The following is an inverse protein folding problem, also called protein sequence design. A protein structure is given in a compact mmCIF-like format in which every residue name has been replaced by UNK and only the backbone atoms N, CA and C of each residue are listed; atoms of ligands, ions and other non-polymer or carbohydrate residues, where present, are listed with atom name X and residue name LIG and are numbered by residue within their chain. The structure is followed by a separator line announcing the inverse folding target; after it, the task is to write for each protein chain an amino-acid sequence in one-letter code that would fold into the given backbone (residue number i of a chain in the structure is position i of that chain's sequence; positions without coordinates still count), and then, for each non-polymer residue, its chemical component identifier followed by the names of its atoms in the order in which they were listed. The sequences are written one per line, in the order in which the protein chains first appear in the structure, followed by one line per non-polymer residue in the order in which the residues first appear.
data_IF_190561719525
#
_entry.id   IF_190561719525
#
_cell.length_a   1.000
_cell.length_b   1.000
_cell.length_c   1.000
_cell.angle_alpha   90.00
_cell.angle_beta   90.00
_cell.angle_gamma   90.00
#
_symmetry.space_group_name_H-M   'P 1'
#
loop_
_entity.id
_entity.type
_entity.pdbx_description
1 polymer ?
#
# COMPACT_ATOMS: atom_id res chain seq x y z
N UNK A 1 7.39 8.99 -6.61
CA UNK A 1 6.97 8.04 -7.59
C UNK A 1 8.02 8.28 -8.98
N UNK A 2 7.78 7.19 -9.85
CA UNK A 2 9.27 6.92 -10.96
C UNK A 2 8.45 8.04 -11.57
N UNK A 3 9.53 9.19 -12.44
CA UNK A 3 9.35 10.02 -13.51
C UNK A 3 8.34 9.43 -14.98
N UNK A 4 7.32 9.67 -14.98
CA UNK A 4 6.51 9.64 -15.87
C UNK A 4 5.34 8.16 -15.67
N UNK A 5 5.44 7.76 -14.48
CA UNK A 5 4.49 7.19 -13.91
C UNK A 5 3.36 8.08 -13.55
N UNK A 6 2.46 7.24 -13.16
CA UNK A 6 0.75 7.83 -12.64
C UNK A 6 0.67 6.93 -11.27
N UNK A 7 -0.02 7.72 -10.10
CA UNK A 7 -0.39 6.51 -9.16
C UNK A 7 -1.68 7.39 -8.45
N UNK A 8 -2.89 6.37 -8.35
CA UNK A 8 -4.33 6.74 -8.15
C UNK A 8 -4.32 7.02 -6.23
N UNK A 9 -4.59 8.36 -5.49
CA UNK A 9 -4.44 8.14 -3.95
C UNK A 9 -5.83 7.45 -3.80
N UNK A 10 -5.30 6.54 -2.36
CA UNK A 10 -6.45 5.90 -1.29
C UNK A 10 -7.15 7.06 -0.62
N UNK A 11 -8.02 6.71 -0.25
CA UNK A 11 -8.67 7.71 1.21
C UNK A 11 -8.13 7.85 2.21
N UNK A 12 -7.68 8.45 2.74
CA UNK A 12 -6.75 8.35 4.31
C UNK A 12 -6.05 9.74 4.04
N UNK A 13 -4.63 9.64 5.20
CA UNK A 13 -3.84 10.69 5.34
C UNK A 13 -2.65 10.88 4.05
N UNK A 14 -3.00 10.03 2.94
CA UNK A 14 -2.44 9.65 2.35
C UNK A 14 -2.96 9.89 1.13
N UNK A 15 -4.25 10.54 1.35
CA UNK A 15 -5.10 11.54 0.30
C UNK A 15 -4.33 12.76 -0.21
N UNK A 16 -3.39 13.18 0.80
CA UNK A 16 -2.82 14.85 0.50
C UNK A 16 -1.73 14.84 -0.79
N UNK A 17 -0.94 13.67 -0.35
CA UNK A 17 -0.44 13.53 -2.05
C UNK A 17 -0.40 14.14 -3.01
N UNK A 18 -1.58 14.27 -3.49
CA UNK A 18 -2.12 14.74 -4.61
C UNK A 18 -2.30 16.30 -4.90
N UNK A 19 -1.87 16.73 -3.87
CA UNK A 19 -0.91 18.52 -3.90
C UNK A 19 0.23 18.74 -3.86
N UNK A 20 0.70 17.89 -4.06
CA UNK A 20 2.25 17.69 -3.76
C UNK A 20 3.23 17.12 -4.91
N UNK A 21 2.63 17.83 -6.05
CA UNK A 21 3.86 17.09 -7.13
C UNK A 21 3.66 15.65 -7.53
N UNK A 22 3.56 14.65 -6.97
CA UNK A 22 3.71 13.39 -6.97
C UNK A 22 3.14 12.63 -7.65
N UNK A 23 3.36 12.96 -8.74
CA UNK A 23 2.63 11.63 -10.41
C UNK A 23 1.31 10.81 -9.66
N UNK A 24 0.94 11.74 -8.70
CA UNK A 24 -0.59 11.21 -8.35
C UNK A 24 -1.69 11.89 -8.55
N UNK A 25 -2.53 11.99 -9.12
CA UNK A 25 -3.74 12.28 -9.69
C UNK A 25 -4.84 11.40 -9.40
N UNK A 26 -5.83 12.05 -9.75
CA UNK A 26 -7.07 10.76 -9.13
C UNK A 26 -7.53 9.81 -8.11
N UNK A 27 -8.71 9.73 -7.50
CA UNK A 27 -8.87 8.50 -6.38
C UNK A 27 -10.70 8.17 -6.70
N UNK A 28 -10.77 7.32 -5.52
CA UNK A 28 -11.78 6.95 -6.38
C UNK A 28 -12.66 6.63 -4.13
N UNK A 29 -13.75 5.82 -4.00
CA UNK A 29 -14.28 5.97 -2.72
C UNK A 29 -13.28 4.92 -1.80
N UNK A 30 -13.41 4.77 -0.73
CA UNK A 30 -13.48 3.88 0.06
C UNK A 30 -13.90 2.32 -0.64
N UNK A 31 -12.81 1.34 -0.57
CA UNK A 31 -12.88 0.21 -1.04
C UNK A 31 -13.00 -0.23 -2.56
N UNK A 32 -13.12 1.22 -3.49
CA UNK A 32 -13.09 1.31 -4.85
C UNK A 32 -11.02 1.33 -5.34
N UNK A 33 -10.64 1.46 -4.45
CA UNK A 33 -9.28 2.26 -4.89
C UNK A 33 -8.64 1.04 -6.08
N UNK A 34 -8.42 1.57 -7.42
CA UNK A 34 -7.83 0.78 -8.42
C UNK A 34 -8.67 -0.08 -9.06
N UNK A 35 -10.07 0.10 -9.39
CA UNK A 35 -10.93 -0.19 -10.00
C UNK A 35 -11.51 0.79 -10.80
N UNK A 36 -11.41 2.18 -10.65
CA UNK A 36 -10.92 2.95 -11.87
C UNK A 36 -10.11 2.58 -12.71
N UNK A 37 -9.21 2.02 -12.71
CA UNK A 37 -7.95 1.81 -13.61
C UNK A 37 -8.66 0.49 -14.53
N UNK A 38 -9.27 -0.52 -13.38
CA UNK A 38 -9.87 -1.81 -14.32
C UNK A 38 -10.67 -1.12 -15.31
N UNK A 39 -11.36 -0.30 -15.24
CA UNK A 39 -12.17 0.59 -15.99
C UNK A 39 -11.71 1.46 -17.48
N UNK A 40 -10.00 2.07 -16.70
CA UNK A 40 -9.32 3.06 -17.93
C UNK A 40 -8.69 2.43 -18.69
N UNK A 41 -8.07 0.77 -17.97
CA UNK A 41 -6.67 0.38 -18.73
C UNK A 41 -6.98 -0.11 -20.14
N UNK A 42 -7.98 -0.77 -20.48
CA UNK A 42 -8.40 -1.23 -21.94
C UNK A 42 -8.46 0.24 -22.72
N UNK A 43 -8.93 1.19 -22.57
CA UNK A 43 -8.86 2.54 -23.38
C UNK A 43 -7.78 3.60 -23.26
N UNK A 44 -6.55 3.00 -22.36
CA UNK A 44 -5.94 3.93 -22.49
C UNK A 44 -4.23 3.21 -23.07
N UNK A 45 -3.43 4.40 -23.73
CA UNK A 45 -1.90 3.91 -23.91
C UNK A 45 -1.24 3.46 -22.86
N UNK A 46 -1.26 4.32 -21.56
CA UNK A 46 -0.69 3.62 -20.51
C UNK A 46 -0.75 1.92 -19.63
N UNK A 47 0.36 1.56 -19.92
CA UNK A 47 0.80 0.12 -19.34
C UNK A 47 0.74 -0.19 -17.83
N UNK A 48 0.70 0.80 -17.10
CA UNK A 48 0.66 0.45 -15.50
C UNK A 48 0.53 1.86 -14.60
N UNK A 49 0.04 1.64 -13.42
CA UNK A 49 -0.50 2.63 -12.34
C UNK A 49 0.03 2.29 -11.14
N UNK A 50 0.02 2.88 -10.27
CA UNK A 50 0.39 2.53 -8.57
C UNK A 50 -0.74 3.06 -8.03
N UNK A 51 -1.55 1.89 -7.42
CA UNK A 51 -2.85 2.57 -6.28
C UNK A 51 -2.27 3.07 -4.89
N UNK A 52 -2.81 3.38 -4.68
CA UNK A 52 -2.20 4.06 -2.88
C UNK A 52 -3.76 3.26 -2.02
N UNK A 53 -3.43 2.63 -0.94
CA UNK A 53 -4.82 1.70 -0.21
C UNK A 53 -3.91 1.73 1.24
N UNK A 54 -4.80 2.13 2.32
CA UNK A 54 -4.24 2.16 3.80
C UNK A 54 -5.02 1.09 3.66
N UNK A 55 -4.08 0.70 5.14
CA UNK A 55 -3.93 -0.77 5.38
C UNK A 55 -5.83 -0.92 6.07
N UNK A 56 -6.56 -0.05 6.58
CA UNK A 56 -7.87 0.03 7.40
C UNK A 56 -8.75 0.08 6.43
N UNK A 57 -8.63 0.53 5.17
CA UNK A 57 -9.39 0.28 3.78
C UNK A 57 -9.29 -1.05 3.45
N UNK A 58 -8.12 -1.37 3.08
CA UNK A 58 -7.51 -2.40 3.04
C UNK A 58 -8.28 -3.96 3.61
N UNK A 59 -8.16 -3.46 5.05
CA UNK A 59 -8.99 -4.61 5.83
C UNK A 59 -10.81 -4.51 5.72
N UNK A 60 -10.97 -3.05 5.53
CA UNK A 60 -12.52 -3.01 5.67
C UNK A 60 -13.31 -3.43 4.20
N UNK A 61 -12.54 -3.22 3.32
CA UNK A 61 -12.97 -3.36 1.70
C UNK A 61 -11.96 -3.56 0.68
N UNK A 62 -11.18 -2.75 0.78
CA UNK A 62 -10.24 -2.74 -0.45
C UNK A 62 -9.69 -3.92 -1.21
N UNK A 63 -9.63 -4.84 -0.21
CA UNK A 63 -8.98 -6.30 -1.07
C UNK A 63 -10.18 -7.09 -1.79
N UNK A 64 -12.06 -6.27 -2.03
CA UNK A 64 -12.26 -6.99 -2.73
C UNK A 64 -12.30 -6.17 -4.46
N UNK A 65 -11.67 -4.95 -4.36
CA UNK A 65 -10.86 -4.05 -5.35
C UNK A 65 -9.81 -4.67 -6.08
N UNK A 66 -8.49 -5.27 -5.18
CA UNK A 66 -7.84 -6.02 -5.66
C UNK A 66 -7.90 -7.26 -6.25
N UNK A 67 -9.19 -8.09 -5.78
CA UNK A 67 -9.87 -9.37 -6.58
C UNK A 67 -10.37 -8.64 -7.54
N UNK A 68 -10.88 -7.74 -8.01
CA UNK A 68 -11.38 -7.67 -9.56
C UNK A 68 -10.35 -6.93 -10.41
N UNK A 69 -9.21 -6.52 -9.74
CA UNK A 69 -7.92 -5.58 -10.75
C UNK A 69 -7.53 -6.95 -10.87
N UNK A 70 -7.14 -8.50 -10.30
CA UNK A 70 -6.65 -9.78 -10.82
C UNK A 70 -7.59 -10.41 -11.76
N UNK A 71 -8.74 -10.11 -11.25
CA UNK A 71 -9.89 -10.95 -12.37
C UNK A 71 -9.95 -10.20 -13.83
N UNK A 72 -9.49 -9.05 -13.91
CA UNK A 72 -9.60 -8.42 -15.16
C UNK A 72 -8.00 -8.06 -15.88
N UNK A 73 -7.14 -9.17 -15.14
CA UNK A 73 -5.80 -9.04 -15.57
C UNK A 73 -5.12 -7.82 -16.00
N UNK A 74 -5.69 -6.87 -14.75
CA UNK A 74 -4.68 -5.46 -14.86
C UNK A 74 -3.54 -5.59 -14.55
N UNK A 75 -2.85 -4.33 -15.40
CA UNK A 75 -1.18 -4.45 -14.68
C UNK A 75 -1.45 -3.05 -13.63
N UNK A 76 -1.32 -3.41 -12.27
CA UNK A 76 -1.26 -2.19 -11.51
C UNK A 76 -0.44 -3.04 -10.51
N UNK A 77 0.51 -2.05 -10.10
CA UNK A 77 0.60 -1.89 -8.68
C UNK A 77 0.44 -1.21 -7.15
N UNK A 78 -0.34 -2.46 -5.84
CA UNK A 78 -0.81 -1.79 -4.87
C UNK A 78 0.04 -1.43 -3.65
N UNK A 79 0.01 -0.35 -3.60
CA UNK A 79 1.08 0.06 -2.12
C UNK A 79 0.44 0.68 -0.92
N UNK A 80 0.00 -0.95 -0.09
CA UNK A 80 -0.03 -1.21 1.04
C UNK A 80 0.24 -0.11 2.06
N UNK A 81 -0.19 0.25 2.49
CA UNK A 81 0.18 1.48 3.73
C UNK A 81 0.05 1.14 4.81
N UNK A 82 0.60 -0.02 5.32
CA UNK A 82 0.66 -0.44 6.86
C UNK A 82 1.08 0.19 7.76
N UNK A 83 0.37 1.20 8.80
CA UNK A 83 0.46 1.51 9.79
C UNK A 83 0.14 0.84 11.09
N UNK A 84 -1.11 0.35 11.12
CA UNK A 84 -1.47 -0.32 12.46
C UNK A 84 -2.53 0.68 13.09
N UNK A 85 -2.93 1.81 12.39
CA UNK A 85 -3.72 2.49 12.68
C UNK A 85 -4.92 3.13 12.04
N UNK A 86 -6.04 3.36 12.57
CA UNK A 86 -6.97 4.37 11.98
C UNK A 86 -6.11 5.69 11.98
N UNK A 87 -5.47 6.50 11.18
CA UNK A 87 -4.71 7.35 12.20
C UNK A 87 -5.46 8.36 11.68
N UNK A 88 -6.83 8.76 11.05
CA UNK A 88 -7.20 10.10 10.33
C UNK A 88 -8.22 10.27 11.74
N UNK A 89 -8.76 9.20 11.99
CA UNK A 89 -10.19 9.19 13.20
C UNK A 89 -9.41 9.48 14.67
N UNK A 90 -8.41 8.99 15.13
CA UNK A 90 -7.70 9.11 16.69
C UNK A 90 -7.00 8.06 16.66
N UNK A 91 -6.38 7.65 15.83
CA UNK A 91 -5.22 6.31 16.02
C UNK A 91 -6.17 4.58 16.51
N UNK A 92 -7.23 4.41 16.44
CA UNK A 92 -8.15 3.80 16.62
C UNK A 92 -7.21 2.29 15.91
N UNK A 93 -7.17 0.99 17.03
CA UNK A 93 -7.02 -0.30 15.95
C UNK A 93 -7.40 -0.17 14.99
N UNK A 94 -7.37 -1.05 13.96
CA UNK A 94 -7.76 -1.18 12.51
C UNK A 94 -9.17 -2.40 13.15
N UNK A 95 -10.19 -2.67 12.56
CA UNK A 95 -11.56 -3.34 12.80
C UNK A 95 -10.49 -4.45 12.08
N UNK A 96 -10.71 -6.22 12.67
CA UNK A 96 -9.83 -7.14 12.20
C UNK A 96 -8.61 -7.70 12.55
N UNK A 97 -8.09 -6.42 12.86
CA UNK A 97 -6.95 -6.81 13.75
C UNK A 97 -5.53 -7.17 12.51
N UNK A 98 -5.63 -6.91 11.16
CA UNK A 98 -5.02 -8.14 10.53
C UNK A 98 -3.49 -7.19 10.70
N UNK A 99 -2.76 -8.33 10.72
CA UNK A 99 -1.02 -7.72 10.90
C UNK A 99 -0.20 -7.68 9.85
N UNK A 100 0.70 -7.09 9.52
CA UNK A 100 1.64 -6.98 8.16
C UNK A 100 1.87 -8.99 7.92
N UNK A 101 2.20 -9.62 8.24
CA UNK A 101 2.25 -10.81 7.66
C UNK A 101 0.98 -11.73 7.13
N UNK A 102 0.05 -11.21 7.85
CA UNK A 102 -1.52 -11.90 7.47
C UNK A 102 -1.69 -11.16 5.89
N UNK A 103 -1.88 -9.95 5.86
CA UNK A 103 -1.72 -8.79 4.67
C UNK A 103 -0.94 -10.15 3.68
N UNK A 104 0.00 -10.04 3.68
CA UNK A 104 0.88 -10.76 2.54
C UNK A 104 0.62 -11.84 2.17
N UNK A 105 0.56 -12.88 3.61
CA UNK A 105 -0.94 -14.12 3.12
C UNK A 105 -1.07 -14.12 2.09
N UNK A 106 -2.48 -13.06 2.50
CA UNK A 106 -3.54 -13.37 1.81
C UNK A 106 -3.78 -12.84 0.15
N UNK A 107 -2.48 -11.25 0.10
CA UNK A 107 -2.20 -11.27 -1.14
C UNK A 107 -1.49 -12.33 -1.86
N UNK A 108 -0.18 -13.21 -1.26
CA UNK A 108 -0.04 -14.68 -2.40
C UNK A 108 -1.24 -15.10 -2.66
N UNK A 109 -2.10 -15.63 -1.40
CA UNK A 109 -2.82 -16.55 -1.62
C UNK A 109 -3.98 -16.13 -2.67
N UNK A 110 -4.27 -15.10 -3.30
CA UNK A 110 -4.78 -14.63 -4.19
C UNK A 110 -4.22 -14.36 -5.52
N UNK A 111 -2.47 -14.66 -5.49
CA UNK A 111 -2.31 -14.63 -6.90
C UNK A 111 -1.46 -13.46 -7.26
N UNK A 112 -0.90 -12.52 -6.39
CA UNK A 112 -0.43 -10.87 -6.00
C UNK A 112 0.78 -11.29 -6.57
N UNK A 113 1.48 -11.25 -7.66
CA UNK A 113 3.21 -11.77 -7.58
C UNK A 113 3.47 -10.59 -8.50
N UNK A 114 4.60 -9.32 -8.23
CA UNK A 114 5.18 -9.77 -6.84
C UNK A 114 4.65 -9.06 -5.50
N UNK A 115 4.96 -9.67 -4.69
CA UNK A 115 4.85 -9.01 -3.47
C UNK A 115 5.71 -8.93 -2.48
N UNK A 116 6.51 -7.26 -2.44
CA UNK A 116 7.49 -7.12 -1.63
C UNK A 116 6.96 -6.02 -0.76
N UNK A 117 7.96 -6.31 0.77
CA UNK A 117 7.71 -5.66 1.56
C UNK A 117 8.50 -4.49 2.02
N UNK A 118 8.61 -3.53 2.26
CA UNK A 118 9.05 -2.24 1.87
C UNK A 118 9.02 -1.85 3.49
N UNK A 119 10.17 -1.18 4.27
CA UNK A 119 9.79 -1.29 5.30
C UNK A 119 10.95 0.58 6.00
N UNK A 120 10.46 1.30 7.00
CA UNK A 120 11.58 1.89 7.60
C UNK A 120 12.38 1.04 8.54
N UNK A 121 13.81 1.49 8.77
CA UNK A 121 14.67 0.96 9.12
C UNK A 121 14.73 1.48 11.02
N UNK A 122 13.66 1.79 10.80
CA UNK A 122 13.25 2.44 12.87
C UNK A 122 11.77 1.44 12.61
N UNK A 123 11.60 0.08 12.14
CA UNK A 123 10.26 -0.35 12.15
C UNK A 123 11.07 -2.19 12.70
N UNK A 124 10.29 -2.69 13.94
CA UNK A 124 10.84 -3.85 14.13
C UNK A 124 10.22 -5.06 13.41
N UNK A 125 10.44 -5.52 12.35
CA UNK A 125 9.56 -6.45 11.00
C UNK A 125 10.61 -7.87 11.11
N UNK A 126 9.77 -9.20 12.06
CA UNK A 126 9.99 -10.08 12.10
C UNK A 126 10.17 -10.17 10.59
N UNK A 127 10.70 -10.77 10.08
CA UNK A 127 11.09 -11.45 8.81
C UNK A 127 10.65 -13.28 9.03
N UNK A 128 10.76 -13.78 9.95
CA UNK A 128 10.03 -15.02 9.79
C UNK A 128 8.70 -15.01 10.09
N UNK A 129 7.67 -13.97 9.96
CA UNK A 129 6.34 -14.80 10.51
C UNK A 129 6.32 -14.39 9.00
N UNK A 130 6.36 -13.70 8.03
CA UNK A 130 6.30 -13.47 6.66
C UNK A 130 6.06 -14.97 5.87
N UNK A 131 5.13 -15.00 5.02
CA UNK A 131 5.32 -16.38 3.53
C UNK A 131 7.04 -16.59 3.36
N UNK A 132 7.51 -17.60 3.31
CA UNK A 132 8.86 -17.74 2.99
C UNK A 132 9.28 -17.54 1.62
N UNK A 133 9.84 -17.18 1.17
CA UNK A 133 10.87 -16.54 -0.19
C UNK A 133 10.41 -15.09 -0.32
N UNK A 134 9.60 -14.47 0.90
CA UNK A 134 9.37 -12.97 0.76
C UNK A 134 10.38 -12.09 0.56
N UNK A 135 10.52 -11.03 -0.41
CA UNK A 135 11.84 -10.01 -0.87
C UNK A 135 11.46 -8.73 0.13
N UNK A 136 11.98 -8.37 0.85
CA UNK A 136 11.93 -7.28 2.13
C UNK A 136 13.02 -6.07 1.43
N UNK A 137 12.60 -5.14 1.39
CA UNK A 137 13.63 -4.22 1.21
C UNK A 137 13.68 -2.51 2.17
N UNK A 138 14.12 -1.71 2.34
CA UNK A 138 14.30 -1.06 3.21
C UNK A 138 13.92 0.16 2.95
N UNK A 139 13.36 1.31 3.08
CA UNK A 139 12.67 2.23 2.38
C UNK A 139 13.41 3.36 1.59
N UNK A 140 15.40 3.18 1.86
CA UNK A 140 15.75 4.09 0.91
C UNK A 140 15.62 3.25 -0.24
N UNK A 141 15.18 2.08 -0.70
CA UNK A 141 14.93 1.11 -1.77
C UNK A 141 13.54 1.21 -2.64
N UNK A 142 12.60 2.22 -1.79
CA UNK A 142 11.46 2.52 -2.50
C UNK A 142 11.18 2.77 -3.78
N UNK A 143 12.18 3.87 -4.30
CA UNK A 143 12.27 4.48 -5.79
C UNK A 143 12.52 3.15 -6.54
N UNK A 144 13.55 2.00 -6.29
CA UNK A 144 13.76 1.00 -7.20
C UNK A 144 13.00 -0.26 -7.47
N UNK A 145 12.53 -0.08 -6.19
CA UNK A 145 11.37 -1.21 -6.05
C UNK A 145 10.20 -0.59 -7.17
N UNK A 146 10.04 0.39 -6.54
CA UNK A 146 9.00 0.95 -7.87
C UNK A 146 9.19 1.07 -9.07
N UNK A 147 10.40 1.21 -9.70
CA UNK A 147 10.91 1.34 -11.44
C UNK A 147 10.67 -0.36 -11.39
N UNK A 148 11.01 -0.75 -10.79
CA UNK A 148 10.75 -2.87 -11.14
C UNK A 148 9.40 -2.92 -11.65
N UNK A 149 8.60 -2.76 -10.14
CA UNK A 149 7.26 -2.93 -10.20
C UNK A 149 6.29 -2.38 -11.70
N UNK A 150 6.90 -1.04 -12.59
CA UNK A 150 6.33 -0.46 -13.58
C UNK A 150 6.01 -1.90 -14.84
N UNK A 151 7.18 -2.58 -14.49
CA UNK A 151 7.05 -3.25 -16.07
C UNK A 151 6.19 -5.01 -15.34
N UNK A 152 5.76 -5.04 -14.37
CA UNK A 152 5.39 -6.21 -13.31
C UNK A 152 3.98 -6.57 -14.33
N UNK A 153 3.96 -7.32 -14.83
CA UNK A 153 2.37 -8.03 -15.53
C UNK A 153 1.23 -8.47 -14.72
N UNK A 154 -0.07 -8.64 -14.79
CA UNK A 154 -0.62 -8.18 -13.63
C UNK A 154 -0.74 -7.53 -12.81
N UNK A 155 -1.15 -8.00 -11.24
CA UNK A 155 -1.33 -7.10 -9.81
C UNK A 155 0.02 -7.38 -9.21
N UNK A 156 0.67 -6.86 -9.14
CA UNK A 156 1.66 -6.89 -8.04
C UNK A 156 1.63 -5.79 -6.06
N UNK A 157 2.55 -5.73 -5.70
CA UNK A 157 1.98 -5.23 -4.44
C UNK A 157 3.63 -4.69 -3.75
N UNK A 158 3.18 -3.67 -3.03
CA UNK A 158 4.29 -3.27 -2.16
C UNK A 158 3.41 -3.18 -0.47
N UNK A 159 4.11 -4.10 -0.17
CA UNK A 159 3.58 -3.80 1.74
C UNK A 159 4.19 -3.00 2.36
N UNK A 160 4.46 -1.62 2.13
CA UNK A 160 4.84 -0.70 3.55
C UNK A 160 4.54 -0.55 4.83
N UNK A 161 5.80 -0.84 5.57
CA UNK A 161 5.62 -0.95 7.27
C UNK A 161 5.92 0.44 7.10
N UNK A 162 5.07 1.57 7.92
CA UNK A 162 6.06 2.66 8.75
C UNK A 162 4.96 3.18 9.63
N UNK A 163 4.94 2.84 11.03
CA UNK A 163 4.07 3.92 12.11
C UNK A 163 4.12 5.06 11.25
N UNK A 164 2.41 5.70 11.28
CA UNK A 164 1.97 6.95 11.38
C UNK A 164 2.61 8.00 11.65
N UNK A 165 3.42 9.32 11.54
CA UNK A 165 3.72 10.70 12.42
C UNK A 165 2.93 11.06 13.47
N UNK A 166 1.41 10.87 13.05
CA UNK A 166 0.76 11.41 14.02
C UNK A 166 0.41 10.41 15.08
N UNK A 167 0.60 9.39 14.53
CA UNK A 167 0.41 8.20 15.91
C UNK A 167 1.96 8.05 16.50
N UNK A 168 3.18 7.75 15.90
CA UNK A 168 4.46 8.13 16.67
C UNK A 168 3.96 9.04 17.18
N UNK A 169 3.40 10.69 17.43
CA UNK A 169 3.75 11.67 18.07
C UNK A 169 2.72 11.39 19.63
N UNK A 170 1.26 10.66 19.13
CA UNK A 170 0.65 10.43 20.70
C UNK A 170 1.11 9.02 21.52
N UNK A 171 1.84 8.19 20.40
CA UNK A 171 2.24 7.01 21.77
C UNK A 171 3.78 7.86 22.51
N UNK A 172 4.00 8.90 22.07
CA UNK A 172 5.31 9.51 22.68
C UNK A 172 4.35 10.69 23.78
N UNK A 173 3.29 11.12 23.13
CA UNK A 173 2.51 12.11 24.29
C UNK A 173 2.15 11.05 25.91
N UNK A 174 1.68 9.81 25.73
CA UNK A 174 1.20 8.10 26.19
C UNK A 174 2.52 7.98 27.20
N UNK A 175 3.97 8.21 26.81
CA UNK A 175 4.97 7.48 27.42
C UNK A 175 5.12 6.19 26.27
N UNK A 176 4.45 6.00 25.38
CA UNK A 176 4.67 4.49 24.75
C UNK A 176 5.50 4.45 23.99
N UNK A 177 6.15 5.68 23.49
CA UNK A 177 7.35 5.35 22.52
C UNK A 177 8.82 6.52 22.87
N UNK A 178 10.02 5.61 22.74
CA UNK A 178 10.76 6.71 23.01
C UNK A 178 10.74 7.59 22.03
N UNK A 179 11.15 9.22 22.60
CA UNK A 179 11.39 10.37 21.52
C UNK A 179 12.26 10.48 20.53
N UNK A 180 12.35 11.19 19.74
CA UNK A 180 13.09 11.09 18.33
C UNK A 180 14.56 11.29 18.63
#
# INVERSE_FOLDING_TARGET
MPEGSRAYAGIGCHYMVQWMGRETTGFTHMGGEGVNWVGEAPFSTRGHVFQNLGDGTYNHSGILAVRAAIAAGTNITYKILYNDAVAMTGGQPNEGDLTAPQIARELVAMGVDPVIVVYDEKEDVDRKSFPQGMRFEERAEMMNVQRQLEDARGVSAILYIQTCAAEKRRRRKKGQSPDP
#
